data_IF_553408323264
#
_entry.id   IF_553408323264
#
_cell.length_a   1.000
_cell.length_b   1.000
_cell.length_c   1.000
_cell.angle_alpha   90.00
_cell.angle_beta   90.00
_cell.angle_gamma   90.00
#
_symmetry.space_group_name_H-M   'P 1'
#
loop_
_entity.id
_entity.type
_entity.pdbx_description
1 polymer ?
#
# COMPACT_ATOMS: atom_id res chain seq x y z
N UNK A 1 42.77 -12.82 -0.13
CA UNK A 1 42.66 -11.83 1.63
C UNK A 1 40.81 -11.94 1.23
N UNK A 2 39.88 -12.29 1.34
CA UNK A 2 38.65 -11.55 1.32
C UNK A 2 38.13 -10.38 2.41
N UNK A 3 37.77 -9.85 2.07
CA UNK A 3 38.09 -7.97 2.85
C UNK A 3 36.20 -9.02 3.89
N UNK A 4 36.05 -8.86 4.56
CA UNK A 4 35.05 -9.51 5.67
C UNK A 4 34.57 -8.27 6.26
N UNK A 5 34.79 -7.06 5.50
CA UNK A 5 34.47 -6.00 6.57
C UNK A 5 33.19 -5.03 6.41
N UNK A 6 32.41 -6.37 5.61
CA UNK A 6 31.11 -5.52 5.12
C UNK A 6 29.50 -6.94 5.83
N UNK A 7 30.35 -7.96 6.35
CA UNK A 7 29.02 -8.13 7.35
C UNK A 7 28.19 -7.58 8.03
N UNK A 8 27.27 -6.21 7.68
CA UNK A 8 26.20 -6.35 8.70
C UNK A 8 26.19 -6.79 9.82
N UNK A 9 26.09 -6.31 11.19
CA UNK A 9 25.92 -6.91 12.45
C UNK A 9 24.70 -6.77 12.49
N UNK A 10 23.93 -7.54 12.07
CA UNK A 10 22.89 -7.73 12.51
C UNK A 10 21.95 -9.13 13.51
N UNK A 11 21.76 -8.94 14.26
CA UNK A 11 21.69 -10.09 15.07
C UNK A 11 20.56 -11.16 14.32
N UNK A 12 20.81 -12.03 14.53
CA UNK A 12 19.74 -13.32 13.73
C UNK A 12 18.52 -13.57 14.14
N UNK A 13 18.32 -12.47 15.54
CA UNK A 13 17.11 -12.47 16.44
C UNK A 13 16.46 -11.23 15.68
N UNK A 14 16.79 -10.10 14.62
CA UNK A 14 16.25 -8.58 14.41
C UNK A 14 15.49 -8.96 13.56
N UNK A 15 14.54 -8.59 12.88
CA UNK A 15 13.70 -8.57 12.04
C UNK A 15 13.64 -8.11 11.09
N UNK A 16 14.09 -8.40 9.99
CA UNK A 16 14.54 -7.58 8.53
C UNK A 16 13.32 -6.37 8.53
N UNK A 17 13.35 -5.28 8.07
CA UNK A 17 12.77 -4.91 7.32
C UNK A 17 11.82 -4.98 6.21
N UNK A 18 10.58 -5.03 6.57
CA UNK A 18 9.41 -5.59 4.91
C UNK A 18 9.17 -4.53 4.40
N UNK A 19 8.91 -4.35 3.35
CA UNK A 19 8.12 -3.14 2.39
C UNK A 19 7.18 -3.70 1.57
N UNK A 20 6.11 -3.23 2.39
CA UNK A 20 4.83 -3.92 1.60
C UNK A 20 4.31 -2.82 0.91
N UNK A 21 3.61 -2.98 0.06
CA UNK A 21 2.93 -2.25 -0.96
C UNK A 21 1.31 -2.87 -1.27
N UNK A 22 0.39 -2.20 -0.40
CA UNK A 22 -1.32 -2.55 -0.61
C UNK A 22 -2.13 -1.79 -1.90
N UNK A 23 -2.79 -2.10 -2.69
CA UNK A 23 -3.15 -1.86 -3.91
C UNK A 23 -4.77 -1.30 -3.38
N UNK A 24 -5.33 -0.38 -3.37
CA UNK A 24 -6.54 0.17 -2.89
C UNK A 24 -6.60 0.27 -1.70
N UNK A 25 -7.18 1.98 -1.61
CA UNK A 25 -7.44 2.31 -0.35
C UNK A 25 -8.86 2.44 0.05
N UNK A 26 -9.53 1.06 -0.33
CA UNK A 26 -10.71 1.19 0.42
C UNK A 26 -10.78 0.20 1.78
N UNK A 27 -12.28 -0.38 2.14
CA UNK A 27 -11.78 -1.00 3.31
C UNK A 27 -11.23 -2.35 3.73
N UNK A 28 -10.40 -2.67 2.57
CA UNK A 28 -9.82 -3.92 2.83
C UNK A 28 -8.36 -3.39 3.26
N UNK A 29 -7.99 -2.31 2.61
CA UNK A 29 -7.00 -1.65 2.40
C UNK A 29 -6.32 -0.82 3.50
N UNK A 30 -7.24 -0.08 4.16
CA UNK A 30 -7.34 0.37 5.54
C UNK A 30 -7.02 -0.69 6.56
N UNK A 31 -7.81 -1.74 6.36
CA UNK A 31 -8.04 -2.65 7.67
C UNK A 31 -6.40 -3.59 7.32
N UNK A 32 -5.99 -3.68 6.66
CA UNK A 32 -4.43 -3.92 6.15
C UNK A 32 -3.51 -3.26 6.44
N UNK A 33 -3.45 -2.23 6.06
CA UNK A 33 -2.76 -1.15 6.84
C UNK A 33 -2.68 -1.18 8.60
N UNK A 34 -3.98 -0.95 9.34
CA UNK A 34 -3.93 -1.00 10.68
C UNK A 34 -3.61 -2.05 10.52
N UNK A 35 -3.91 -3.33 10.57
CA UNK A 35 -3.67 -4.81 11.07
C UNK A 35 -2.00 -4.45 11.04
N UNK A 36 -1.26 -4.25 10.13
CA UNK A 36 -0.02 -4.58 10.07
C UNK A 36 0.94 -4.12 10.53
N UNK A 37 0.36 -2.64 11.09
CA UNK A 37 1.01 -1.97 11.44
C UNK A 37 1.03 -2.18 12.79
N UNK A 38 0.09 -2.41 13.64
CA UNK A 38 -0.30 -3.16 14.85
C UNK A 38 0.32 -4.97 15.01
N UNK A 39 0.86 -5.34 14.40
CA UNK A 39 1.09 -6.63 14.37
C UNK A 39 2.69 -6.73 14.49
N UNK A 40 3.00 -6.13 12.95
CA UNK A 40 4.42 -6.56 12.47
C UNK A 40 5.10 -5.38 12.78
N UNK A 41 6.52 -5.56 13.60
CA UNK A 41 7.62 -4.70 13.95
C UNK A 41 8.19 -4.10 12.38
N UNK A 42 9.08 -3.23 12.52
CA UNK A 42 9.84 -2.84 11.65
C UNK A 42 9.16 -2.80 9.96
N UNK A 43 8.10 -2.00 10.00
CA UNK A 43 7.18 -2.70 8.35
C UNK A 43 7.53 -0.91 7.63
N UNK A 44 7.54 -0.96 6.09
CA UNK A 44 7.71 0.05 5.36
C UNK A 44 6.02 -0.06 4.71
N UNK A 45 4.88 0.47 4.96
CA UNK A 45 3.83 0.27 4.05
C UNK A 45 3.76 1.81 3.09
N UNK A 46 3.54 1.50 1.94
CA UNK A 46 2.69 2.31 1.79
C UNK A 46 1.25 1.75 0.06
N UNK A 47 0.58 2.58 0.49
CA UNK A 47 -0.61 1.85 0.09
C UNK A 47 -1.35 2.63 -1.32
N UNK A 48 -1.54 2.56 -2.54
CA UNK A 48 -1.45 2.77 -3.69
C UNK A 48 -3.17 3.32 -3.64
N UNK A 49 -3.65 4.44 -3.84
CA UNK A 49 -4.80 4.28 -4.42
C UNK A 49 -4.74 5.34 -5.70
N UNK A 50 -5.77 4.48 -7.16
CA UNK A 50 -5.97 5.52 -8.48
C UNK A 50 -6.84 6.31 -8.29
N UNK A 51 -8.00 6.70 -6.88
CA UNK A 51 -8.83 7.54 -6.76
C UNK A 51 -8.31 9.31 -6.10
N UNK A 52 -9.06 9.80 -6.15
CA UNK A 52 -8.27 11.69 -5.55
C UNK A 52 -8.74 11.43 -3.83
N UNK A 53 -9.37 10.41 -3.40
CA UNK A 53 -9.26 10.39 -1.65
C UNK A 53 -9.63 8.71 -1.81
N UNK A 54 -9.26 8.24 -0.17
CA UNK A 54 -9.67 6.91 0.12
C UNK A 54 -11.05 6.51 0.74
N UNK A 55 -11.51 5.08 0.00
CA UNK A 55 -12.69 4.98 -0.06
C UNK A 55 -13.26 4.09 -0.69
N UNK A 56 -12.71 3.26 -2.02
CA UNK A 56 -12.82 2.64 -3.25
C UNK A 56 -13.99 2.87 -3.40
N UNK A 57 -15.06 1.38 -3.22
CA UNK A 57 -16.13 1.25 -3.78
C UNK A 57 -17.23 2.50 -3.10
N UNK A 58 -17.34 3.15 -1.70
CA UNK A 58 -17.57 3.99 -1.50
C UNK A 58 -17.68 5.56 -1.66
N UNK A 59 -16.44 5.33 -2.78
CA UNK A 59 -16.02 6.77 -2.94
C UNK A 59 -16.84 6.76 -4.61
N UNK A 60 -16.58 6.03 -5.42
CA UNK A 60 -16.80 6.00 -6.47
C UNK A 60 -18.65 5.79 -6.76
N UNK A 61 -18.94 5.10 -5.68
CA UNK A 61 -20.73 5.00 -5.96
C UNK A 61 -21.30 6.14 -5.03
N UNK A 62 -21.55 7.24 -5.26
CA UNK A 62 -22.68 7.91 -4.79
C UNK A 62 -24.33 7.78 -5.24
N UNK A 63 -24.61 6.88 -4.75
CA UNK A 63 -26.20 6.30 -4.71
C UNK A 63 -26.46 7.21 -3.82
N UNK A 64 -27.97 7.97 -3.89
CA UNK A 64 -28.51 8.79 -2.98
C UNK A 64 -28.76 7.99 -2.11
N UNK A 65 -28.44 8.65 -0.26
CA UNK A 65 -28.42 8.25 0.70
C UNK A 65 -27.44 7.81 1.85
N UNK A 66 -26.86 6.39 0.90
CA UNK A 66 -26.10 5.56 1.76
C UNK A 66 -24.62 5.94 2.04
N UNK A 67 -24.02 6.34 0.74
CA UNK A 67 -22.63 6.17 1.01
C UNK A 67 -21.75 7.13 1.19
N UNK A 68 -22.60 8.44 1.54
CA UNK A 68 -21.49 9.43 1.94
C UNK A 68 -21.14 9.21 3.81
N UNK A 69 -22.25 8.62 4.74
CA UNK A 69 -21.86 8.73 5.90
C UNK A 69 -20.69 7.41 6.24
N UNK A 70 -20.86 6.18 4.96
CA UNK A 70 -20.28 5.44 5.23
C UNK A 70 -18.14 5.51 5.06
N UNK A 71 -18.57 6.71 3.19
CA UNK A 71 -17.07 7.21 2.98
C UNK A 71 -16.58 8.14 4.66
N UNK A 72 -17.16 8.68 5.08
CA UNK A 72 -16.84 9.77 5.95
C UNK A 72 -16.23 8.89 7.34
N UNK A 73 -16.65 7.77 7.44
CA UNK A 73 -16.67 7.04 8.94
C UNK A 73 -15.28 6.11 8.40
N UNK A 74 -14.43 5.92 7.08
CA UNK A 74 -13.86 4.80 6.73
C UNK A 74 -12.87 6.02 6.29
N UNK A 75 -12.66 7.16 6.44
CA UNK A 75 -11.83 8.41 6.40
C UNK A 75 -11.15 9.02 7.87
N UNK A 76 -12.28 8.59 8.70
CA UNK A 76 -12.05 8.77 10.25
C UNK A 76 -11.62 7.86 11.34
N UNK A 77 -11.83 6.40 10.32
CA UNK A 77 -11.07 5.44 10.82
C UNK A 77 -9.53 5.39 10.50
N UNK A 78 -9.32 5.66 9.10
CA UNK A 78 -7.85 5.92 8.49
C UNK A 78 -7.14 6.96 9.41
N UNK A 79 -7.20 8.56 9.80
CA UNK A 79 -7.24 9.24 10.38
C UNK A 79 -7.34 8.46 11.91
N UNK A 80 -8.03 8.29 12.52
CA UNK A 80 -7.83 7.76 14.16
C UNK A 80 -6.54 6.76 14.40
N UNK A 81 -5.98 5.98 13.50
CA UNK A 81 -5.33 4.78 13.34
C UNK A 81 -3.89 5.33 12.64
N UNK A 82 -3.66 6.81 12.00
CA UNK A 82 -2.75 7.35 11.42
C UNK A 82 -2.22 6.54 10.16
N UNK A 83 -3.24 5.86 9.43
CA UNK A 83 -3.27 5.12 7.91
C UNK A 83 -3.19 6.16 6.46
N UNK A 84 -3.45 7.48 6.97
CA UNK A 84 -3.82 8.44 6.15
C UNK A 84 -1.92 8.81 5.74
N UNK A 85 -1.01 8.52 6.09
CA UNK A 85 0.55 8.79 5.97
C UNK A 85 0.88 8.27 4.85
N UNK A 86 0.37 6.53 4.80
CA UNK A 86 1.07 5.76 4.08
C UNK A 86 0.37 5.73 2.24
N UNK A 87 -0.74 6.78 2.27
CA UNK A 87 -1.57 6.91 1.55
C UNK A 87 -0.74 7.51 0.38
N UNK A 88 -1.18 6.94 -0.90
CA UNK A 88 -0.69 7.80 -2.16
C UNK A 88 -1.62 7.62 -2.90
N UNK A 89 -2.38 9.00 -3.23
CA UNK A 89 -3.73 9.26 -4.31
C UNK A 89 -2.97 9.20 -5.60
N UNK A 90 -4.29 9.20 -6.23
CA UNK A 90 -4.47 9.33 -7.70
C UNK A 90 -3.05 8.50 -8.44
N UNK A 91 -2.98 7.27 -7.83
CA UNK A 91 -1.48 6.31 -8.38
C UNK A 91 -1.93 5.26 -8.77
N UNK A 92 -2.02 5.01 -10.15
CA UNK A 92 -2.72 3.74 -10.77
C UNK A 92 -1.16 2.50 -11.07
N UNK A 93 -1.68 1.89 -10.14
CA UNK A 93 -0.25 0.50 -10.59
C UNK A 93 -1.17 -0.65 -11.82
N UNK A 94 -0.21 -0.84 -12.56
CA UNK A 94 -0.96 -1.29 -14.26
C UNK A 94 -0.20 -2.76 -14.47
N UNK A 95 1.06 -2.72 -13.70
CA UNK A 95 1.75 -4.30 -13.72
C UNK A 95 2.54 -4.54 -12.55
N UNK A 96 2.80 -5.95 -12.36
CA UNK A 96 3.65 -5.97 -11.23
C UNK A 96 3.86 -7.48 -11.54
N UNK A 97 5.39 -7.65 -11.54
CA UNK A 97 6.18 -8.45 -11.75
C UNK A 97 7.07 -9.07 -10.89
N UNK A 98 7.29 -10.09 -10.11
CA UNK A 98 8.02 -10.88 -9.74
C UNK A 98 9.53 -10.84 -10.21
N UNK A 99 10.93 -10.68 -9.49
CA UNK A 99 12.23 -10.62 -9.94
C UNK A 99 12.82 -11.57 -8.75
N UNK A 100 12.95 -12.82 -9.71
CA UNK A 100 13.55 -14.21 -8.78
C UNK A 100 15.13 -13.39 -8.49
N UNK A 101 15.50 -12.64 -9.30
CA UNK A 101 17.02 -12.31 -8.91
C UNK A 101 16.95 -11.95 -7.80
N UNK A 102 16.50 -10.49 -7.14
CA UNK A 102 16.25 -10.00 -6.46
C UNK A 102 15.38 -10.19 -5.03
N UNK A 103 14.38 -11.26 -5.24
CA UNK A 103 13.40 -11.63 -4.48
C UNK A 103 12.15 -10.80 -4.39
N UNK A 104 11.75 -9.93 -5.35
CA UNK A 104 11.20 -8.38 -5.31
C UNK A 104 10.12 -8.81 -5.97
N UNK A 105 8.95 -7.91 -5.60
CA UNK A 105 8.19 -7.17 -6.57
C UNK A 105 8.46 -6.08 -7.12
N UNK A 106 8.81 -5.88 -8.39
CA UNK A 106 8.55 -4.82 -9.40
C UNK A 106 7.10 -4.15 -9.77
N UNK A 107 6.93 -3.09 -9.36
CA UNK A 107 5.37 -2.61 -10.01
C UNK A 107 5.76 -1.12 -10.32
N UNK A 108 4.76 -1.59 -11.62
CA UNK A 108 4.93 0.17 -12.83
C UNK A 108 3.49 0.39 -12.21
N UNK A 109 4.01 1.91 -11.43
CA UNK A 109 2.93 2.83 -11.03
C UNK A 109 2.92 4.19 -12.23
N UNK A 110 1.54 4.47 -12.43
CA UNK A 110 1.75 5.86 -12.94
C UNK A 110 1.33 6.48 -11.96
N UNK A 111 1.33 8.04 -12.24
CA UNK A 111 0.87 9.00 -11.48
C UNK A 111 -0.35 9.23 -11.70
N UNK A 112 -1.57 9.74 -11.82
CA UNK A 112 -2.95 10.20 -12.68
C UNK A 112 -2.95 11.66 -12.97
N UNK A 113 -1.74 12.59 -11.85
CA UNK A 113 -1.78 13.96 -11.93
C UNK A 113 -0.77 14.21 -12.69
N UNK A 114 0.37 13.97 -12.89
CA UNK A 114 1.30 13.84 -13.64
C UNK A 114 1.21 13.06 -14.96
N UNK A 115 1.10 12.07 -15.27
CA UNK A 115 0.95 11.25 -16.15
C UNK A 115 2.31 10.57 -16.03
N UNK A 116 2.95 10.65 -15.56
CA UNK A 116 4.57 10.28 -15.04
C UNK A 116 4.27 8.46 -14.83
N UNK A 117 5.37 7.91 -15.13
CA UNK A 117 5.64 6.31 -14.49
C UNK A 117 6.46 6.42 -13.89
N UNK A 118 6.44 5.29 -13.04
CA UNK A 118 7.73 5.12 -12.45
C UNK A 118 8.12 3.73 -12.07
N UNK A 119 9.03 3.12 -11.26
CA UNK A 119 8.95 1.40 -10.40
C UNK A 119 9.23 1.73 -9.50
N UNK A 120 8.59 1.21 -8.34
CA UNK A 120 8.67 0.78 -7.20
C UNK A 120 8.46 -0.68 -6.72
N UNK A 121 9.85 -1.12 -5.59
CA UNK A 121 9.94 -2.13 -5.39
C UNK A 121 9.32 -2.75 -4.22
N UNK A 122 8.73 -3.88 -4.28
CA UNK A 122 8.54 -4.03 -2.51
C UNK A 122 8.85 -5.58 -2.80
N UNK A 123 8.96 -6.08 -0.89
CA UNK A 123 8.34 -7.35 -0.52
C UNK A 123 7.20 -8.32 -0.99
N UNK A 124 6.30 -7.14 -0.23
CA UNK A 124 5.13 -8.46 -0.53
C UNK A 124 4.15 -7.19 -1.30
N UNK A 125 3.15 -7.95 -2.18
CA UNK A 125 1.82 -6.93 -2.77
C UNK A 125 0.51 -7.24 -1.96
N UNK A 126 0.10 -6.15 -1.46
CA UNK A 126 -1.46 -7.36 -1.24
C UNK A 126 -2.39 -6.13 -2.31
N UNK A 127 -3.21 -6.82 -2.74
CA UNK A 127 -4.22 -6.67 -3.93
C UNK A 127 -5.55 -6.43 -3.10
N UNK A 128 -5.95 -5.28 -2.76
CA UNK A 128 -7.21 -4.73 -2.07
C UNK A 128 -7.83 -4.05 -3.00
N UNK A 129 -8.10 -4.07 -4.13
CA UNK A 129 -9.11 -3.62 -5.16
C UNK A 129 -10.68 -3.19 -5.07
N UNK A 130 -10.80 -4.40 -4.64
CA UNK A 130 -12.39 -5.28 -4.73
C UNK A 130 -12.83 -5.77 -5.62
N UNK A 131 -13.87 -6.19 -5.83
CA UNK A 131 -14.67 -7.01 -6.55
C UNK A 131 -15.38 -5.96 -7.93
N UNK A 132 -15.45 -5.01 -7.12
CA UNK A 132 -15.84 -3.42 -8.22
C UNK A 132 -15.18 -2.43 -8.35
N UNK A 133 -14.18 -2.95 -9.34
CA UNK A 133 -13.37 -2.21 -9.93
C UNK A 133 -13.66 -2.28 -11.20
N UNK A 134 -14.35 -0.88 -11.64
CA UNK A 134 -14.10 -0.22 -13.24
C UNK A 134 -13.02 0.56 -13.51
#
# INVERSE_FOLDING_TARGET
>A
MRDFSAVERRSVDEARRLRVIIIGAGISGILACIHFRQRIPNLDICVYEKNADIGGTWFENRYLGCACEIHQYWKHVADKYGCMEYNKLRQQIFEAVWDEEQLKWNLRIQDLASSSTYIDRCDVVIQATGALNN
#
